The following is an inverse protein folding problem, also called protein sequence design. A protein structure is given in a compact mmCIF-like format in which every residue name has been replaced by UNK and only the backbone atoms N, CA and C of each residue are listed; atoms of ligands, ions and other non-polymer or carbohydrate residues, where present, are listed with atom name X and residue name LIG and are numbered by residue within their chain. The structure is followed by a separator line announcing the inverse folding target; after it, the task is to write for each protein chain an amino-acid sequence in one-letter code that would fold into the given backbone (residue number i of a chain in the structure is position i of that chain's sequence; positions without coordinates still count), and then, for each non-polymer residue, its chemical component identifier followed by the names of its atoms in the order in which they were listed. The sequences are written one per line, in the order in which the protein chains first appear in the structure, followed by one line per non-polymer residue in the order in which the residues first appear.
data_IF_798456835176
#
_entry.id   IF_798456835176
#
_cell.length_a   1.000
_cell.length_b   1.000
_cell.length_c   1.000
_cell.angle_alpha   90.00
_cell.angle_beta   90.00
_cell.angle_gamma   90.00
#
_symmetry.space_group_name_H-M   'P 1'
#
loop_
_entity.id
_entity.type
_entity.pdbx_description
1 polymer ?
#
# COMPACT_ATOMS: atom_id res chain seq x y z
N UNK A 1 -19.59 -5.58 -10.43
CA UNK A 1 -18.54 -5.03 -9.65
C UNK A 1 -17.76 -3.82 -10.00
N UNK A 2 -17.54 -3.02 -9.52
CA UNK A 2 -16.84 -1.76 -10.10
C UNK A 2 -15.44 -1.95 -9.33
N UNK A 3 -14.36 -1.36 -10.87
CA UNK A 3 -13.15 -1.25 -10.03
C UNK A 3 -12.96 -0.38 -10.98
N UNK A 4 -11.62 0.57 -10.08
CA UNK A 4 -11.22 1.84 -10.33
C UNK A 4 -9.52 1.92 -10.31
N UNK A 5 -8.80 2.12 -11.26
CA UNK A 5 -7.38 2.03 -11.52
C UNK A 5 -7.08 3.32 -11.40
N UNK A 6 -6.13 4.08 -10.53
CA UNK A 6 -6.32 5.24 -10.84
C UNK A 6 -4.03 5.29 -10.70
N UNK A 7 -3.92 5.72 -11.98
CA UNK A 7 -2.90 5.61 -12.57
C UNK A 7 -2.21 7.26 -13.20
N UNK A 8 -1.10 7.69 -13.29
CA UNK A 8 -1.23 8.91 -13.84
C UNK A 8 0.43 8.88 -14.19
N UNK A 9 0.66 8.93 -15.75
CA UNK A 9 2.05 8.87 -16.28
C UNK A 9 3.08 10.01 -15.86
N UNK A 10 2.61 11.36 -15.50
CA UNK A 10 3.07 12.08 -14.26
C UNK A 10 3.92 11.52 -13.79
N UNK A 11 3.94 10.33 -12.62
CA UNK A 11 4.86 9.82 -11.54
C UNK A 11 5.92 9.16 -12.39
N UNK A 12 6.38 8.90 -13.77
CA UNK A 12 7.18 8.11 -14.39
C UNK A 12 8.50 9.45 -14.54
N UNK A 13 8.47 10.93 -13.79
CA UNK A 13 9.28 12.02 -13.77
C UNK A 13 10.18 11.19 -12.53
N UNK A 14 9.96 10.82 -11.63
CA UNK A 14 10.74 10.44 -10.50
C UNK A 14 11.31 8.66 -11.12
N UNK A 15 12.58 8.92 -11.88
CA UNK A 15 13.50 8.24 -12.49
C UNK A 15 14.91 8.19 -12.07
N UNK A 16 15.44 7.17 -12.01
CA UNK A 16 17.02 7.05 -12.12
C UNK A 16 17.42 5.93 -12.61
N UNK A 17 18.49 6.30 -13.31
CA UNK A 17 18.83 5.29 -14.49
C UNK A 17 19.65 3.88 -13.30
N UNK A 18 19.26 3.03 -13.77
CA UNK A 18 19.76 1.55 -13.17
C UNK A 18 18.99 1.25 -11.85
N UNK A 19 18.12 2.32 -11.23
CA UNK A 19 17.47 1.91 -9.53
C UNK A 19 16.20 1.16 -10.49
N UNK A 20 16.17 -0.01 -9.37
CA UNK A 20 14.79 -0.99 -8.89
C UNK A 20 13.90 -0.53 -9.28
N UNK A 21 13.53 0.86 -8.15
CA UNK A 21 12.05 1.33 -8.52
C UNK A 21 12.08 2.39 -9.55
N UNK A 22 11.79 2.03 -10.96
CA UNK A 22 11.53 2.56 -12.62
C UNK A 22 10.20 2.39 -12.47
N UNK A 23 9.83 3.58 -14.15
CA UNK A 23 8.75 3.66 -14.44
C UNK A 23 7.60 2.23 -14.92
N UNK A 24 8.98 1.45 -15.60
CA UNK A 24 8.01 0.26 -16.03
C UNK A 24 7.70 -0.77 -14.89
N UNK A 25 7.51 -0.33 -13.64
CA UNK A 25 6.43 -0.84 -12.73
C UNK A 25 5.23 -0.59 -12.47
N UNK A 26 5.02 0.72 -12.83
CA UNK A 26 3.38 1.11 -12.98
C UNK A 26 2.98 0.45 -13.77
N UNK A 27 3.13 0.47 -15.62
CA UNK A 27 2.93 0.14 -16.54
C UNK A 27 2.30 -1.45 -16.89
N UNK A 28 3.37 -2.61 -15.62
CA UNK A 28 3.62 -3.65 -15.51
C UNK A 28 2.12 -4.01 -14.67
N UNK A 29 1.94 -3.55 -13.44
CA UNK A 29 0.68 -3.43 -12.33
C UNK A 29 -0.42 -2.89 -13.23
N UNK A 30 -0.39 -1.55 -14.04
CA UNK A 30 -1.77 -1.42 -14.54
C UNK A 30 -2.10 -2.43 -15.81
N UNK A 31 -1.57 -2.99 -16.88
CA UNK A 31 -1.37 -3.93 -17.43
C UNK A 31 -2.30 -5.30 -16.69
N UNK A 32 -1.86 -5.78 -15.62
CA UNK A 32 -2.00 -7.03 -14.87
C UNK A 32 -3.40 -6.74 -14.35
N UNK A 33 -3.91 -5.14 -14.34
CA UNK A 33 -5.39 -5.12 -13.61
C UNK A 33 -6.33 -5.37 -14.62
N UNK A 34 -5.98 -4.37 -16.25
CA UNK A 34 -6.79 -4.29 -17.35
C UNK A 34 -6.94 -5.62 -18.00
N UNK A 35 -6.00 -6.26 -17.81
CA UNK A 35 -5.97 -8.04 -18.21
C UNK A 35 -7.36 -8.84 -17.46
N UNK A 36 -7.16 -8.64 -16.17
CA UNK A 36 -8.73 -8.97 -15.52
C UNK A 36 -9.92 -8.08 -15.61
N UNK A 37 -9.33 -7.31 -15.10
CA UNK A 37 -11.33 -6.06 -15.09
C UNK A 37 -11.85 -6.00 -16.83
N UNK A 38 -11.19 -5.97 -17.86
CA UNK A 38 -11.20 -5.73 -18.99
C UNK A 38 -12.40 -4.52 -19.10
N UNK A 39 -13.53 -4.56 -20.23
CA UNK A 39 -14.22 -3.17 -20.48
C UNK A 39 -14.93 -2.35 -19.10
N UNK A 40 -14.96 -3.14 -18.12
CA UNK A 40 -15.51 -3.12 -16.58
C UNK A 40 -14.89 -1.90 -16.01
N UNK A 41 -13.68 -1.69 -16.54
CA UNK A 41 -12.35 -1.02 -15.68
C UNK A 41 -12.55 0.38 -16.24
N UNK A 42 -13.00 1.32 -14.75
CA UNK A 42 -12.98 2.44 -15.03
C UNK A 42 -11.41 3.39 -14.52
N UNK A 43 -11.11 4.26 -15.06
CA UNK A 43 -9.62 5.17 -15.04
C UNK A 43 -9.92 6.58 -15.04
N UNK A 44 -10.52 6.94 -13.56
CA UNK A 44 -10.53 8.58 -13.44
C UNK A 44 -9.25 9.26 -13.28
N UNK A 45 -9.43 10.76 -13.78
CA UNK A 45 -7.85 10.92 -13.42
C UNK A 45 -7.41 11.60 -12.55
N UNK A 46 -6.05 11.72 -11.98
CA UNK A 46 -5.57 11.31 -10.49
C UNK A 46 -5.11 13.32 -10.84
N UNK A 47 -6.11 13.49 -9.48
CA UNK A 47 -5.29 14.46 -9.18
C UNK A 47 -4.31 14.95 -7.80
N UNK A 48 -3.47 15.79 -8.00
CA UNK A 48 -2.39 15.87 -7.05
C UNK A 48 -2.64 16.18 -5.65
N UNK A 49 -2.32 15.56 -4.90
CA UNK A 49 -2.74 15.83 -2.90
C UNK A 49 -2.53 17.95 -2.67
N UNK A 50 -2.89 17.95 -2.12
CA UNK A 50 -2.53 19.43 -1.66
C UNK A 50 -1.42 19.15 -0.13
N UNK A 51 -0.26 20.55 -0.47
CA UNK A 51 0.13 20.52 0.31
C UNK A 51 0.10 20.05 2.30
N UNK A 52 -1.06 20.80 2.55
CA UNK A 52 -2.22 20.84 3.87
C UNK A 52 -2.75 19.26 4.08
N UNK A 53 -2.74 18.78 3.33
CA UNK A 53 -2.83 17.21 3.41
C UNK A 53 -1.81 16.74 3.51
N UNK A 54 -0.77 16.84 3.21
CA UNK A 54 0.72 16.29 3.12
C UNK A 54 1.26 16.17 4.54
N UNK A 55 0.72 17.51 4.99
CA UNK A 55 1.53 18.53 6.62
C UNK A 55 0.90 17.71 7.84
N UNK A 56 -0.45 17.03 7.32
CA UNK A 56 -1.09 16.23 8.91
C UNK A 56 -0.26 14.74 8.87
N UNK A 57 0.84 14.66 7.64
CA UNK A 57 1.57 13.67 8.77
C UNK A 57 3.00 14.11 8.20
N UNK A 58 3.30 14.47 7.53
CA UNK A 58 4.92 15.00 7.55
C UNK A 58 5.08 16.10 8.02
N UNK A 59 6.03 16.64 8.62
CA UNK A 59 6.76 17.98 9.06
C UNK A 59 6.97 18.74 8.04
N UNK A 60 6.31 20.08 8.12
CA UNK A 60 6.85 21.15 7.13
C UNK A 60 8.22 21.44 6.76
N UNK A 61 9.57 20.43 7.83
CA UNK A 61 10.71 20.97 7.44
C UNK A 61 11.20 19.73 7.01
N UNK A 62 10.38 18.85 6.82
CA UNK A 62 10.93 17.66 6.10
C UNK A 62 10.56 17.61 4.75
N UNK A 63 9.33 18.52 4.28
CA UNK A 63 8.65 19.11 2.91
C UNK A 63 9.91 19.82 2.39
N UNK A 64 10.21 20.66 3.26
CA UNK A 64 10.89 21.77 2.64
C UNK A 64 12.80 21.07 2.45
N UNK A 65 12.97 20.45 2.99
CA UNK A 65 14.30 19.53 2.32
C UNK A 65 14.69 18.77 1.29
N UNK A 66 12.59 18.26 1.10
CA UNK A 66 12.52 17.55 -0.56
C UNK A 66 12.68 18.79 -1.71
N UNK A 67 12.04 19.99 -1.17
CA UNK A 67 11.81 21.01 -2.44
C UNK A 67 13.56 21.59 -2.02
N UNK A 68 13.98 21.88 -1.60
CA UNK A 68 15.43 22.11 -1.81
C UNK A 68 16.12 20.91 -2.18
N UNK A 69 16.05 19.86 -1.74
CA UNK A 69 16.88 18.81 -2.61
C UNK A 69 16.42 18.65 -4.70
N UNK A 70 15.39 19.14 -4.87
CA UNK A 70 14.98 19.10 -6.24
C UNK A 70 15.07 19.98 -6.52
N UNK A 71 15.23 21.61 -6.17
CA UNK A 71 15.65 22.22 -6.48
C UNK A 71 16.92 22.62 -6.85
N UNK A 72 18.13 21.92 -6.36
CA UNK A 72 19.36 22.02 -6.61
C UNK A 72 19.77 20.93 -7.63
N UNK A 73 18.76 19.96 -8.48
CA UNK A 73 18.20 19.22 -9.42
C UNK A 73 18.87 17.92 -8.86
N UNK A 74 18.66 17.67 -7.78
CA UNK A 74 18.25 16.31 -6.84
C UNK A 74 19.38 16.08 -5.89
N UNK A 75 19.24 14.79 -5.52
CA UNK A 75 20.04 14.22 -5.11
C UNK A 75 19.45 12.89 -3.88
N UNK A 76 20.21 12.15 -3.13
CA UNK A 76 20.23 11.12 -2.15
C UNK A 76 19.92 11.93 -1.04
N UNK A 77 18.21 11.36 -0.18
CA UNK A 77 18.34 11.33 1.32
C UNK A 77 18.81 10.22 2.07
N UNK A 78 19.07 8.98 1.40
CA UNK A 78 19.63 7.72 2.26
C UNK A 78 20.70 6.88 1.03
N UNK A 79 21.21 5.73 1.32
CA UNK A 79 22.13 5.30 0.45
C UNK A 79 20.89 4.48 -0.94
N UNK A 80 19.87 4.68 -0.81
CA UNK A 80 19.13 4.28 -1.97
C UNK A 80 17.74 4.72 -2.22
N UNK A 81 17.63 5.68 -1.15
CA UNK A 81 15.95 6.92 -1.35
C UNK A 81 16.77 7.91 -2.14
N UNK A 82 16.57 8.28 -3.94
CA UNK A 82 16.84 9.70 -4.52
C UNK A 82 15.32 10.60 -4.56
N UNK A 83 15.88 11.58 -5.21
CA UNK A 83 15.30 13.02 -5.46
C UNK A 83 15.61 13.51 -6.66
N UNK A 84 14.81 13.80 -7.96
CA UNK A 84 15.12 14.51 -8.73
C UNK A 84 14.06 15.30 -9.25
N UNK A 85 14.56 15.67 -10.12
CA UNK A 85 13.36 17.33 -10.40
C UNK A 85 11.85 16.29 -11.56
N UNK A 86 11.18 16.75 -10.73
CA UNK A 86 9.56 15.89 -11.17
C UNK A 86 9.53 14.96 -10.33
N UNK A 87 10.37 14.90 -8.98
CA UNK A 87 9.87 13.72 -7.78
C UNK A 87 9.27 14.30 -6.61
N UNK A 88 9.29 15.74 -5.92
CA UNK A 88 7.68 16.31 -5.45
C UNK A 88 6.57 16.01 -5.94
N UNK A 89 6.28 15.91 -7.60
CA UNK A 89 5.09 16.19 -8.12
C UNK A 89 4.26 15.16 -8.61
N UNK A 90 5.60 13.96 -8.66
CA UNK A 90 4.96 12.36 -8.56
C UNK A 90 4.58 11.91 -7.47
N UNK A 91 5.24 12.32 -5.97
CA UNK A 91 4.88 12.12 -5.16
C UNK A 91 3.16 13.06 -4.28
N UNK A 92 2.91 13.98 -5.08
CA UNK A 92 1.88 14.47 -4.71
C UNK A 92 0.48 13.23 -5.60
N UNK A 93 0.94 13.26 -6.58
CA UNK A 93 0.23 12.37 -7.79
C UNK A 93 -0.01 11.16 -6.53
N UNK A 94 1.12 10.78 -6.65
CA UNK A 94 0.75 9.38 -5.40
C UNK A 94 0.14 9.23 -4.63
N UNK A 95 0.35 10.08 -3.25
CA UNK A 95 -0.46 10.51 -2.51
C UNK A 95 -1.82 10.92 -2.70
N UNK A 96 -2.40 11.77 -3.86
CA UNK A 96 -3.18 12.10 -4.34
C UNK A 96 -4.55 10.74 -4.83
N UNK A 97 -3.64 10.07 -5.80
CA UNK A 97 -4.36 8.92 -6.04
C UNK A 97 -5.13 7.93 -5.29
N UNK A 98 -3.90 8.16 -4.14
CA UNK A 98 -3.98 7.11 -2.69
C UNK A 98 -5.56 7.35 -2.03
N UNK A 99 -5.36 8.77 -1.85
CA UNK A 99 -6.51 9.29 -1.17
C UNK A 99 -8.29 8.71 -2.21
N UNK A 100 -7.40 9.27 -3.38
CA UNK A 100 -9.02 8.87 -4.24
C UNK A 100 -9.41 7.59 -4.03
N UNK A 101 -8.62 7.14 -4.05
CA UNK A 101 -8.75 5.18 -3.88
C UNK A 101 -9.46 4.99 -2.88
N UNK A 102 -9.32 5.54 -1.40
CA UNK A 102 -9.40 5.43 -0.30
C UNK A 102 -11.00 6.00 -0.31
N UNK A 103 -11.24 7.01 -0.73
CA UNK A 103 -12.57 7.69 -0.98
C UNK A 103 -13.69 6.87 -1.40
N UNK A 104 -12.63 6.52 -2.73
CA UNK A 104 -13.88 5.49 -3.84
C UNK A 104 -14.20 4.44 -3.35
N UNK A 105 -13.16 3.87 -2.35
CA UNK A 105 -13.74 2.16 -2.06
C UNK A 105 -14.72 2.75 -0.56
N UNK A 106 -14.49 3.14 0.37
CA UNK A 106 -15.09 3.67 1.58
C UNK A 106 -16.63 4.40 1.17
N UNK A 107 -16.56 4.64 0.00
CA UNK A 107 -18.30 5.33 -0.44
C UNK A 107 -19.10 4.56 -1.16
N UNK A 108 -18.29 3.47 -1.74
CA UNK A 108 -18.68 2.32 -2.33
C UNK A 108 -18.89 2.72 -3.61
N UNK A 109 -18.36 3.75 -4.08
CA UNK A 109 -18.09 4.30 -5.49
C UNK A 109 -17.33 3.14 -6.47
N UNK A 110 -16.47 2.60 -5.93
CA UNK A 110 -15.79 1.41 -6.22
C UNK A 110 -15.66 0.35 -5.21
N UNK A 111 -15.43 -1.60 -6.13
CA UNK A 111 -15.82 -2.33 -4.92
C UNK A 111 -14.49 -2.77 -4.41
N UNK A 112 -13.52 -2.37 -5.85
CA UNK A 112 -11.70 -2.08 -5.51
C UNK A 112 -11.64 -0.99 -6.28
N UNK A 113 -10.47 -0.44 -5.92
CA UNK A 113 -9.78 0.88 -6.41
C UNK A 113 -8.10 0.75 -5.93
N UNK A 114 -7.67 0.61 -7.01
CA UNK A 114 -6.09 0.55 -7.55
C UNK A 114 -5.16 1.62 -7.55
N UNK A 115 -4.87 2.25 -6.82
CA UNK A 115 -3.86 3.37 -6.91
C UNK A 115 -2.44 2.80 -7.23
N UNK A 116 -1.89 3.10 -8.56
CA UNK A 116 -1.09 2.27 -9.46
C UNK A 116 -0.31 3.42 -9.84
N UNK A 117 0.60 3.85 -8.50
CA UNK A 117 1.46 4.97 -8.83
C UNK A 117 2.92 4.36 -8.20
N UNK A 118 3.78 5.77 -8.21
CA UNK A 118 5.15 5.94 -7.89
C UNK A 118 5.38 7.73 -7.62
N UNK A 119 6.54 7.30 -6.32
CA UNK A 119 7.29 6.31 -5.66
C UNK A 119 6.72 5.57 -4.83
N UNK A 120 6.69 4.88 -4.08
CA UNK A 120 5.97 3.85 -3.41
C UNK A 120 6.52 4.97 -1.71
N UNK A 121 5.67 4.48 -0.71
CA UNK A 121 4.87 5.23 0.67
C UNK A 121 5.51 4.40 2.24
N UNK A 122 5.64 3.08 2.11
CA UNK A 122 5.02 2.66 3.59
C UNK A 122 6.20 2.52 4.31
N UNK A 123 7.68 3.20 3.84
CA UNK A 123 8.77 3.71 4.46
C UNK A 123 9.11 5.05 4.80
N UNK A 124 8.06 5.87 4.41
CA UNK A 124 8.68 7.37 4.97
C UNK A 124 7.60 7.24 5.57
N UNK A 125 8.78 7.88 7.32
CA UNK A 125 8.15 8.65 8.45
C UNK A 125 7.83 9.96 8.38
N UNK A 126 7.25 11.02 9.49
CA UNK A 126 6.45 12.21 9.50
C UNK A 126 7.84 13.00 8.77
N UNK A 127 9.12 12.70 9.56
CA UNK A 127 10.03 13.58 9.01
C UNK A 127 11.27 13.13 8.31
N UNK A 128 11.36 11.67 7.33
CA UNK A 128 12.38 11.16 6.93
C UNK A 128 11.62 10.56 5.34
N UNK A 129 12.08 10.31 4.83
CA UNK A 129 12.21 9.43 3.18
C UNK A 129 13.57 8.18 3.62
N UNK A 130 12.68 7.00 2.84
CA UNK A 130 13.86 6.11 2.93
C UNK A 130 13.22 4.99 2.45
N UNK A 131 14.05 3.98 1.88
CA UNK A 131 13.43 2.66 1.62
C UNK A 131 12.55 3.08 0.07
N UNK A 132 12.88 3.50 -0.90
CA UNK A 132 12.54 4.27 -1.94
C UNK A 132 11.22 5.77 -1.66
N UNK A 133 10.67 5.44 -0.46
CA UNK A 133 9.22 5.90 -0.21
C UNK A 133 9.81 7.92 0.16
N UNK A 134 9.16 8.73 -0.26
CA UNK A 134 9.18 10.21 0.00
C UNK A 134 8.29 10.51 0.34
N UNK A 135 6.91 10.16 0.13
CA UNK A 135 5.62 10.60 1.21
C UNK A 135 5.02 9.52 1.51
N UNK A 136 4.52 9.09 3.14
CA UNK A 136 3.68 8.30 3.35
C UNK A 136 2.29 8.04 2.84
N UNK A 137 1.88 7.70 1.20
CA UNK A 137 1.47 7.81 0.61
C UNK A 137 -0.43 6.89 1.36
N UNK A 138 -0.34 6.21 1.62
CA UNK A 138 -1.66 5.07 2.85
C UNK A 138 -1.72 6.19 4.34
N UNK A 139 -0.64 6.81 4.75
CA UNK A 139 -0.81 7.47 5.58
C UNK A 139 -1.56 8.96 5.13
N UNK A 140 -0.95 9.27 4.36
CA UNK A 140 -1.74 10.77 3.82
C UNK A 140 -3.06 10.06 3.56
N UNK A 141 -3.66 9.23 2.49
CA UNK A 141 -4.49 9.08 2.54
C UNK A 141 -5.59 8.74 3.79
N UNK A 142 -4.82 8.27 4.65
CA UNK A 142 -6.06 7.74 5.67
C UNK A 142 -6.39 9.51 6.34
N UNK A 143 -5.69 10.22 6.40
CA UNK A 143 -5.03 11.24 7.04
C UNK A 143 -6.19 12.48 6.27
N UNK A 144 -6.68 12.58 5.26
CA UNK A 144 -7.37 12.93 4.06
C UNK A 144 -8.62 12.55 4.32
N UNK A 145 -8.73 11.23 3.92
CA UNK A 145 -10.57 10.72 4.49
C UNK A 145 -10.95 11.01 5.75
N UNK A 146 -10.37 11.14 6.96
CA UNK A 146 -10.62 11.65 8.44
C UNK A 146 -10.82 12.84 8.18
N UNK A 147 -10.14 14.02 7.48
CA UNK A 147 -10.50 15.44 7.26
C UNK A 147 -11.84 15.31 6.40
N UNK A 148 -12.07 14.80 5.92
CA UNK A 148 -13.64 14.79 4.72
C UNK A 148 -14.27 13.56 5.82
N UNK A 149 -14.22 13.49 7.20
CA UNK A 149 -15.64 12.82 7.41
C UNK A 149 -16.07 11.01 6.76
N UNK A 150 -14.99 10.62 5.88
CA UNK A 150 -15.00 9.47 5.05
C UNK A 150 -14.83 8.25 5.79
N UNK A 151 -14.13 7.95 6.92
CA UNK A 151 -13.72 6.98 7.52
C UNK A 151 -12.94 7.33 8.97
N UNK A 152 -13.66 6.77 9.98
CA UNK A 152 -12.53 7.05 11.16
C UNK A 152 -11.84 6.33 11.40
N UNK A 153 -12.04 5.13 11.73
CA UNK A 153 -11.44 3.56 12.10
C UNK A 153 -11.14 3.15 10.75
N UNK A 154 -9.57 2.90 10.81
CA UNK A 154 -8.55 2.72 9.68
C UNK A 154 -8.24 1.25 9.77
N UNK A 155 -8.05 -0.08 9.02
CA UNK A 155 -6.96 -0.90 8.51
C UNK A 155 -6.24 -0.94 7.80
N UNK A 156 -5.03 -0.86 8.08
CA UNK A 156 -4.26 -0.90 6.99
C UNK A 156 -3.11 -2.29 7.26
N UNK A 157 -3.60 -2.95 5.81
CA UNK A 157 -2.91 -4.01 5.30
C UNK A 157 -1.85 -3.84 4.71
N UNK A 158 -0.53 -4.34 5.04
CA UNK A 158 0.35 -4.43 4.57
C UNK A 158 1.31 -5.65 4.30
N UNK A 159 1.54 -5.97 2.38
CA UNK A 159 1.89 -7.46 2.64
C UNK A 159 3.02 -7.04 1.89
N UNK A 160 3.77 -6.10 1.60
CA UNK A 160 5.43 -5.93 1.27
C UNK A 160 5.89 -6.71 1.78
N UNK A 161 7.23 -7.43 0.95
CA UNK A 161 8.29 -8.04 1.58
C UNK A 161 8.99 -7.18 2.18
N UNK A 162 9.09 -6.01 2.71
CA UNK A 162 9.74 -5.33 4.01
C UNK A 162 8.65 -4.72 4.78
N UNK A 163 9.12 -4.63 6.12
CA UNK A 163 8.47 -3.82 6.92
C UNK A 163 7.98 -2.72 6.42
N UNK A 164 6.54 -2.22 7.27
CA UNK A 164 6.55 -0.70 6.51
C UNK A 164 6.56 0.62 8.12
N UNK A 165 7.89 0.49 7.94
CA UNK A 165 8.26 0.93 9.24
C UNK A 165 7.79 2.36 9.71
N UNK A 166 7.88 3.54 8.45
CA UNK A 166 7.08 4.38 8.24
C UNK A 166 5.90 4.60 9.01
N UNK A 167 5.01 3.92 8.13
CA UNK A 167 3.55 3.39 8.58
C UNK A 167 3.38 3.53 9.75
N UNK A 168 3.59 2.05 10.40
CA UNK A 168 3.98 1.88 11.87
C UNK A 168 4.18 3.02 12.61
N UNK A 169 5.03 3.67 12.48
CA UNK A 169 5.92 5.06 13.62
C UNK A 169 5.08 6.03 13.70
N UNK A 170 4.13 6.20 12.48
CA UNK A 170 2.83 7.31 12.56
C UNK A 170 1.99 7.06 13.11
N UNK A 171 1.77 5.54 13.52
CA UNK A 171 0.33 5.17 13.91
C UNK A 171 0.74 4.81 15.61
N UNK A 172 1.46 4.14 15.40
CA UNK A 172 1.88 3.05 17.12
C UNK A 172 1.06 3.50 18.14
N UNK A 173 0.77 5.00 18.11
CA UNK A 173 0.17 5.47 19.18
C UNK A 173 -1.50 5.65 19.14
N UNK A 174 -2.43 5.19 17.61
CA UNK A 174 -3.57 5.95 17.66
C UNK A 174 -4.22 4.25 17.33
N UNK A 175 -5.19 4.66 18.64
CA UNK A 175 -6.27 3.63 18.81
C UNK A 175 -6.93 3.10 17.70
N UNK A 176 -7.31 4.34 16.96
CA UNK A 176 -7.75 4.35 15.85
C UNK A 176 -7.42 3.87 14.45
N UNK A 177 -6.33 3.38 14.25
CA UNK A 177 -5.83 2.64 13.36
C UNK A 177 -4.80 1.06 13.25
N UNK A 178 -5.46 0.30 12.85
CA UNK A 178 -5.18 -1.22 13.07
C UNK A 178 -4.20 -1.30 11.83
N UNK A 179 -2.59 -1.37 12.08
CA UNK A 179 -1.98 -1.84 10.82
C UNK A 179 -1.66 -3.31 11.20
N UNK A 180 -1.37 -4.04 9.66
CA UNK A 180 -1.35 -5.30 9.91
C UNK A 180 -0.41 -5.85 8.90
N UNK A 181 0.42 -6.47 9.42
CA UNK A 181 1.84 -6.25 8.70
C UNK A 181 2.20 -8.44 8.21
N UNK A 182 2.89 -8.35 7.29
CA UNK A 182 3.91 -10.09 7.28
C UNK A 182 5.04 -9.03 6.09
N UNK A 183 6.09 -9.33 6.60
CA UNK A 183 7.59 -9.21 5.95
C UNK A 183 8.29 -10.36 6.36
N UNK A 184 9.06 -10.20 5.38
CA UNK A 184 10.81 -10.73 5.41
C UNK A 184 11.61 -10.66 7.02
N UNK A 185 12.01 -11.50 8.04
CA UNK A 185 12.53 -10.80 8.62
C UNK A 185 13.89 -12.01 9.43
N UNK A 186 15.18 -11.92 9.53
CA UNK A 186 15.68 -10.63 9.57
C UNK A 186 15.92 -9.72 7.94
N UNK A 187 15.53 -9.12 8.29
CA UNK A 187 15.41 -8.18 6.74
C UNK A 187 15.24 -6.81 7.05
N UNK A 188 15.68 -5.67 5.58
CA UNK A 188 15.38 -4.80 5.40
C UNK A 188 13.82 -3.75 6.41
N UNK A 189 13.92 -3.26 7.14
CA UNK A 189 14.62 -1.85 7.58
C UNK A 189 15.09 -2.99 9.13
N UNK A 190 15.33 -3.99 9.38
CA UNK A 190 15.18 -4.37 10.86
C UNK A 190 14.04 -3.86 11.85
N UNK A 191 12.63 -3.62 12.05
CA UNK A 191 11.79 -3.80 12.42
C UNK A 191 10.57 -4.71 12.31
N UNK A 192 9.53 -4.28 12.96
CA UNK A 192 8.69 -5.55 12.65
C UNK A 192 8.85 -6.47 13.62
N UNK A 193 8.81 -6.65 14.78
CA UNK A 193 9.17 -7.45 15.65
C UNK A 193 7.64 -7.85 15.33
N UNK A 194 7.53 -8.95 16.21
CA UNK A 194 5.90 -9.74 16.97
C UNK A 194 5.55 -8.89 18.30
N UNK A 195 6.61 -8.72 19.00
CA UNK A 195 6.40 -7.80 20.34
C UNK A 195 6.42 -6.50 19.94
N UNK A 196 6.03 -5.57 18.83
CA UNK A 196 5.95 -4.30 18.40
C UNK A 196 4.47 -4.04 18.39
N UNK A 197 3.52 -4.09 19.47
CA UNK A 197 2.18 -4.30 19.45
C UNK A 197 1.33 -2.81 19.47
N UNK A 198 2.47 -1.62 19.10
CA UNK A 198 1.81 -0.45 19.54
C UNK A 198 2.32 -0.41 20.84
N UNK A 199 2.12 1.73 20.84
CA UNK A 199 2.27 2.41 22.21
C UNK A 199 1.42 3.25 22.45
N UNK A 200 1.11 3.79 23.76
CA UNK A 200 0.53 4.19 24.44
C UNK A 200 -1.16 3.73 24.63
N UNK A 201 -1.97 4.83 23.88
CA UNK A 201 -3.70 4.23 23.43
C UNK A 201 -3.55 3.13 22.50
N UNK A 202 -2.77 3.08 21.24
CA UNK A 202 -2.48 2.12 19.88
C UNK A 202 -1.80 0.78 20.55
N UNK A 203 -1.91 0.70 22.17
CA UNK A 203 -1.21 -0.67 22.26
C UNK A 203 -2.54 -1.75 22.03
N UNK A 204 -1.90 -2.91 21.14
CA UNK A 204 -2.36 -4.08 20.74
C UNK A 204 -3.42 -3.67 19.47
N UNK A 205 -3.13 -2.30 18.73
CA UNK A 205 -3.49 -2.16 17.23
C UNK A 205 -2.90 -2.33 15.78
N UNK A 206 -1.23 -2.55 16.42
CA UNK A 206 -0.21 -3.32 15.71
C UNK A 206 0.26 -4.44 15.59
N UNK A 207 0.16 -5.14 14.66
CA UNK A 207 0.35 -6.70 14.20
C UNK A 207 0.81 -7.04 13.37
N UNK A 208 2.18 -7.39 13.46
CA UNK A 208 3.36 -7.77 13.18
C UNK A 208 3.59 -9.40 12.87
N UNK A 209 3.51 -9.88 11.81
CA UNK A 209 3.76 -11.70 11.41
C UNK A 209 4.91 -11.93 10.15
N UNK A 210 6.66 -11.76 11.36
CA UNK A 210 8.23 -11.86 10.26
C UNK A 210 7.71 -13.51 9.81
N UNK A 211 8.22 -13.78 8.56
CA UNK A 211 8.41 -14.44 7.89
C UNK A 211 10.39 -14.78 7.81
N UNK A 212 10.45 -15.84 7.99
CA UNK A 212 11.83 -16.26 7.67
C UNK A 212 11.90 -16.39 6.12
N UNK A 213 13.30 -16.20 5.52
CA UNK A 213 13.51 -16.65 4.18
C UNK A 213 13.38 -18.18 3.34
N UNK A 214 12.51 -17.85 2.08
CA UNK A 214 12.23 -19.12 1.92
C UNK A 214 11.20 -19.44 2.23
N UNK A 215 10.12 -19.27 3.15
CA UNK A 215 8.52 -18.90 3.31
C UNK A 215 8.54 -18.61 2.06
N UNK A 216 7.34 -19.72 1.97
CA UNK A 216 6.19 -19.54 0.60
C UNK A 216 4.47 -19.41 1.23
N UNK A 217 3.90 -19.93 0.18
CA UNK A 217 2.32 -19.04 0.11
C UNK A 217 2.12 -19.93 1.81
N UNK A 218 2.10 -21.27 2.04
CA UNK A 218 1.12 -21.97 2.62
C UNK A 218 1.94 -20.96 4.27
N UNK A 219 2.92 -20.21 4.85
CA UNK A 219 3.15 -19.72 5.81
C UNK A 219 2.54 -18.05 5.76
N UNK A 220 2.61 -17.08 4.36
CA UNK A 220 2.10 -16.11 4.02
C UNK A 220 0.55 -16.36 4.19
N UNK A 221 -0.23 -17.12 3.88
CA UNK A 221 -1.87 -17.75 3.99
C UNK A 221 -2.10 -17.84 5.18
N UNK A 222 -1.43 -18.56 6.14
CA UNK A 222 -1.27 -18.72 7.20
C UNK A 222 -1.45 -17.62 8.54
N UNK A 223 -0.62 -16.72 8.00
CA UNK A 223 0.11 -15.88 8.82
C UNK A 223 -1.37 -14.60 8.64
N UNK A 224 -1.90 -14.78 7.40
CA UNK A 224 -3.24 -13.47 7.23
C UNK A 224 -4.78 -14.64 7.69
N UNK A 225 -4.50 -15.85 7.23
CA UNK A 225 -6.06 -16.58 8.08
C UNK A 225 -6.24 -16.78 9.47
N UNK A 226 -5.06 -17.29 10.16
CA UNK A 226 -4.77 -17.62 11.20
C UNK A 226 -4.63 -15.96 12.42
N UNK A 227 -4.24 -14.85 12.12
CA UNK A 227 -3.63 -14.27 12.92
C UNK A 227 -3.99 -12.80 12.51
N UNK A 228 -3.49 -12.49 11.14
CA UNK A 228 -4.05 -10.80 10.73
C UNK A 228 -5.53 -10.42 10.17
N UNK A 229 -6.03 -11.09 9.73
CA UNK A 229 -7.96 -11.05 9.27
C UNK A 229 -8.18 -11.56 10.68
N UNK A 230 -8.33 -12.10 11.54
CA UNK A 230 -8.95 -12.09 12.87
C UNK A 230 -8.61 -11.20 13.35
N UNK A 231 -7.58 -10.02 13.68
CA UNK A 231 -7.12 -8.96 14.47
C UNK A 231 -7.83 -7.89 13.56
N UNK A 232 -8.06 -7.94 12.50
CA UNK A 232 -8.30 -6.76 11.64
C UNK A 232 -10.23 -6.87 11.76
N UNK A 233 -10.78 -8.01 11.88
CA UNK A 233 -11.84 -8.58 12.13
C UNK A 233 -12.63 -7.63 13.63
N UNK A 234 -12.02 -8.16 14.69
CA UNK A 234 -11.98 -7.81 16.12
C UNK A 234 -11.54 -6.23 16.00
N UNK A 235 -11.12 -5.49 15.39
CA UNK A 235 -10.82 -4.40 15.41
C UNK A 235 -12.07 -3.45 14.67
N UNK A 236 -13.01 -3.46 13.89
CA UNK A 236 -14.20 -3.37 13.11
C UNK A 236 -14.15 -1.72 12.83
N UNK A 237 -13.08 -1.93 11.27
CA UNK A 237 -12.62 -0.88 10.80
C UNK A 237 -13.81 0.17 10.21
N UNK A 238 -13.84 0.68 9.63
CA UNK A 238 -14.75 1.71 8.57
C UNK A 238 -14.10 1.25 7.56
N UNK A 239 -12.75 1.46 7.24
CA UNK A 239 -12.55 0.89 5.80
C UNK A 239 -11.21 0.34 5.95
N UNK A 240 -11.03 -0.42 4.85
CA UNK A 240 -9.71 -0.78 4.77
C UNK A 240 -8.49 -0.25 3.35
N UNK A 241 -7.79 0.17 3.49
CA UNK A 241 -6.28 0.23 2.86
C UNK A 241 -4.96 -0.81 2.59
N UNK A 242 -4.60 -0.81 1.86
CA UNK A 242 -3.73 -1.81 1.27
C UNK A 242 -2.32 -0.96 0.88
N UNK A 243 -1.09 -1.78 1.69
CA UNK A 243 0.07 -1.03 0.94
C UNK A 243 0.20 -2.41 0.10
N UNK A 244 0.30 -2.19 -1.18
CA UNK A 244 0.33 -3.38 -1.93
C UNK A 244 1.53 -3.56 -2.86
N UNK A 245 2.76 -4.24 -2.07
CA UNK A 245 3.83 -4.58 -2.50
C UNK A 245 3.71 -5.87 -3.02
N UNK A 246 4.78 -6.11 -4.12
CA UNK A 246 4.43 -7.49 -4.78
C UNK A 246 6.21 -8.24 -4.45
N UNK A 247 7.47 -7.60 -4.05
CA UNK A 247 8.24 -8.19 -3.76
C UNK A 247 8.50 -9.60 -2.62
N UNK A 248 7.55 -9.43 -2.00
CA UNK A 248 7.78 -11.07 -1.38
C UNK A 248 7.24 -12.40 -2.44
N UNK A 249 7.19 -11.64 -4.13
CA UNK A 249 6.92 -12.69 -4.65
C UNK A 249 8.52 -13.68 -5.32
N UNK A 250 8.62 -14.89 -5.55
CA UNK A 250 9.48 -15.59 -6.16
C UNK A 250 10.57 -15.18 -6.64
N UNK A 251 9.82 -14.61 -7.30
CA UNK A 251 10.71 -14.37 -9.11
C UNK A 251 11.02 -12.97 -8.35
N UNK A 252 11.36 -11.67 -7.70
CA UNK A 252 11.29 -10.66 -7.34
C UNK A 252 13.30 -10.58 -7.20
N UNK A 253 13.80 -10.20 -7.35
CA UNK A 253 15.22 -10.07 -7.42
C UNK A 253 15.98 -9.58 -5.60
N UNK A 254 14.87 -8.87 -4.82
CA UNK A 254 15.49 -8.44 -3.69
C UNK A 254 15.39 -8.91 -3.19
N UNK A 255 14.53 -9.35 -2.58
CA UNK A 255 14.18 -10.57 -1.75
C UNK A 255 14.12 -11.78 -1.52
N UNK A 256 13.91 -12.98 -0.41
CA UNK A 256 13.87 -14.24 -0.01
C UNK A 256 12.89 -15.02 -0.11
N UNK A 257 11.43 -14.44 0.14
CA UNK A 257 10.52 -14.69 0.35
C UNK A 257 9.75 -15.76 -1.51
N UNK A 258 9.01 -16.32 -1.31
CA UNK A 258 8.45 -17.80 -1.98
C UNK A 258 7.04 -17.62 -2.50
N UNK A 259 6.54 -16.21 -1.96
CA UNK A 259 5.50 -16.22 -2.35
C UNK A 259 4.70 -16.34 -3.75
N UNK A 260 3.77 -17.21 -4.37
CA UNK A 260 3.54 -16.70 -5.98
C UNK A 260 1.94 -16.10 -5.50
N UNK A 261 1.47 -15.66 -7.16
CA UNK A 261 0.28 -15.21 -7.37
C UNK A 261 -0.56 -15.68 -6.65
N UNK A 262 -1.01 -16.94 -6.92
CA UNK A 262 -1.90 -18.24 -6.33
C UNK A 262 -1.98 -17.33 -4.60
N UNK A 263 -0.44 -17.18 -3.95
CA UNK A 263 -0.80 -16.43 -2.71
C UNK A 263 -1.11 -15.59 -2.42
N UNK A 264 -1.17 -14.29 -3.54
CA UNK A 264 -1.96 -13.10 -3.12
C UNK A 264 -3.07 -13.11 -3.17
N UNK A 265 -3.42 -14.17 -4.45
CA UNK A 265 -4.90 -14.17 -4.61
C UNK A 265 -5.92 -14.54 -3.61
N UNK A 266 -4.81 -15.53 -2.84
CA UNK A 266 -5.75 -16.30 -1.20
C UNK A 266 -6.09 -14.83 -0.44
N UNK A 267 -4.81 -14.39 -0.36
CA UNK A 267 -4.77 -13.17 1.13
C UNK A 267 -5.82 -12.24 0.81
N UNK A 268 -5.79 -11.61 -0.92
CA UNK A 268 -6.49 -10.31 -1.25
C UNK A 268 -8.19 -10.96 -1.47
N UNK A 269 -8.28 -12.43 -1.68
CA UNK A 269 -9.70 -12.97 -1.38
C UNK A 269 -10.14 -12.64 -0.09
N UNK A 270 -9.57 -13.43 0.73
CA UNK A 270 -9.32 -13.24 2.38
C UNK A 270 -10.23 -11.67 3.05
N UNK A 271 -8.80 -11.01 2.67
CA UNK A 271 -9.79 -9.35 2.65
C UNK A 271 -10.82 -8.79 2.06
N UNK A 272 -11.08 -9.13 0.80
CA UNK A 272 -12.11 -9.53 0.29
C UNK A 272 -13.49 -9.81 0.74
N UNK A 273 -13.95 -11.16 1.60
CA UNK A 273 -14.62 -11.01 2.53
C UNK A 273 -14.39 -11.05 3.33
N UNK A 274 -13.68 -10.39 4.33
CA UNK A 274 -13.90 -9.68 5.56
C UNK A 274 -14.16 -8.10 4.84
N UNK A 275 -14.39 -7.33 3.99
CA UNK A 275 -14.82 -6.24 3.75
C UNK A 275 -16.41 -6.35 3.56
N UNK A 276 -16.86 -7.32 2.61
CA UNK A 276 -18.14 -7.48 2.55
C UNK A 276 -18.73 -8.40 3.64
N UNK A 277 -18.20 -8.75 5.10
CA UNK A 277 -18.68 -9.30 6.50
C UNK A 277 -19.16 -7.95 6.80
N UNK A 278 -17.58 -6.71 6.88
CA UNK A 278 -18.39 -6.03 7.54
C UNK A 278 -18.78 -4.80 7.08
N UNK A 279 -19.39 -5.12 5.87
CA UNK A 279 -20.17 -4.38 5.28
C UNK A 279 -19.80 -2.95 4.44
N UNK A 280 -18.10 -2.97 4.48
CA UNK A 280 -17.77 -2.34 3.94
C UNK A 280 -17.85 -1.41 2.41
N UNK A 281 -17.40 -0.53 1.76
CA UNK A 281 -18.42 0.10 0.68
C UNK A 281 -17.45 -0.55 -0.50
N UNK A 282 -15.86 -0.74 0.16
CA UNK A 282 -14.91 -1.52 -1.10
C UNK A 282 -13.84 -1.54 -0.29
N UNK A 283 -12.58 -1.78 -0.92
CA UNK A 283 -11.00 -2.56 -0.65
C UNK A 283 -10.43 -1.11 -1.43
N UNK A 284 -9.32 -0.55 -0.79
CA UNK A 284 -8.57 0.90 -1.63
C UNK A 284 -7.30 0.24 -1.44
N UNK A 285 -6.50 0.11 -2.47
CA UNK A 285 -5.00 -0.48 -2.58
C UNK A 285 -4.30 1.08 -3.54
N UNK A 286 -2.99 0.73 -2.68
CA UNK A 286 -1.56 1.38 -3.33
C UNK A 286 -0.21 0.41 -3.25
N UNK A 287 0.28 0.94 -4.60
CA UNK A 287 1.58 0.17 -4.93
C UNK A 287 1.96 0.61 -4.44
N UNK A 288 2.99 -0.56 -3.69
CA UNK A 288 4.51 -0.41 -3.17
C UNK A 288 5.72 -1.08 -4.06
N UNK A 289 6.64 -2.40 -3.41
CA UNK A 289 6.85 -2.70 -3.80
C UNK A 289 7.22 -3.90 -5.08
N UNK A 290 8.07 -4.29 -5.26
CA UNK A 290 7.40 -5.56 -6.35
C UNK A 290 8.69 -4.88 -7.44
N UNK A 291 9.63 -5.64 -8.05
CA UNK A 291 10.94 -5.29 -9.11
C UNK A 291 11.14 -6.52 -10.10
N UNK A 292 10.39 -7.46 -10.23
CA UNK A 292 10.35 -8.14 -11.31
C UNK A 292 8.83 -7.73 -12.26
N UNK A 293 8.71 -7.54 -13.46
CA UNK A 293 7.70 -6.96 -14.24
C UNK A 293 6.63 -7.91 -14.56
N UNK A 294 7.08 -9.04 -14.69
CA UNK A 294 6.11 -10.49 -15.02
C UNK A 294 5.23 -10.83 -13.74
N UNK A 295 6.06 -10.97 -12.13
CA UNK A 295 5.68 -11.04 -11.22
C UNK A 295 4.72 -10.12 -10.67
N UNK A 296 5.17 -8.39 -10.65
CA UNK A 296 4.38 -7.40 -10.70
C UNK A 296 2.66 -7.60 -11.49
N UNK A 297 3.07 -7.38 -12.36
CA UNK A 297 1.55 -7.89 -13.75
C UNK A 297 0.72 -9.07 -12.98
N UNK A 298 1.40 -10.24 -12.81
CA UNK A 298 0.43 -11.37 -12.58
C UNK A 298 -0.25 -11.50 -11.10
N UNK A 299 0.80 -10.71 -10.51
CA UNK A 299 0.23 -10.46 -8.90
C UNK A 299 -0.82 -10.05 -8.56
N UNK A 300 -0.62 -8.34 -9.44
CA UNK A 300 -1.62 -7.16 -9.56
C UNK A 300 -2.78 -7.90 -9.82
N UNK A 301 -3.11 -8.56 -11.02
CA UNK A 301 -4.14 -9.50 -11.35
C UNK A 301 -4.67 -10.78 -10.81
N UNK A 302 -3.98 -10.98 -10.25
CA UNK A 302 -4.21 -12.18 -8.99
C UNK A 302 -5.15 -11.41 -8.12
N UNK A 303 -4.41 -10.32 -7.08
CA UNK A 303 -4.78 -9.59 -6.44
C UNK A 303 -6.63 -9.23 -6.75
N UNK A 304 -6.77 -8.61 -7.52
CA UNK A 304 -8.48 -7.99 -7.97
C UNK A 304 -8.88 -9.00 -8.31
N UNK A 305 -8.28 -9.99 -9.22
CA UNK A 305 -9.40 -11.42 -8.67
C UNK A 305 -9.90 -11.96 -7.63
N UNK A 306 -8.79 -11.84 -6.61
CA UNK A 306 -8.86 -12.56 -5.13
C UNK A 306 -9.68 -11.66 -4.92
N UNK A 307 -9.71 -10.38 -4.72
CA UNK A 307 -10.27 -8.99 -3.84
C UNK A 307 -12.08 -9.49 -4.81
N UNK A 308 -11.93 -9.44 -5.60
CA UNK A 308 -13.75 -9.58 -6.25
C UNK A 308 -14.09 -10.73 -6.00
N UNK A 309 -13.59 -12.18 -6.06
CA UNK A 309 -13.88 -13.34 -5.71
C UNK A 309 -15.02 -13.50 -4.05
N UNK A 310 -13.57 -12.69 -2.98
CA UNK A 310 -14.19 -12.41 -1.98
C UNK A 310 -15.49 -11.65 -1.30
N UNK A 311 -15.36 -10.63 -2.20
CA UNK A 311 -16.99 -9.71 -1.94
C UNK A 311 -17.81 -10.27 -2.67
N UNK A 312 -18.12 -10.97 -3.78
CA UNK A 312 -19.03 -12.00 -4.15
C UNK A 312 -19.63 -13.02 -3.58
N UNK A 313 -18.59 -13.90 -2.79
CA UNK A 313 -19.06 -15.00 -2.48
C UNK A 313 -19.83 -14.87 -1.13
N UNK A 314 -20.27 -13.61 -0.75
CA UNK A 314 -21.02 -13.10 0.38
C UNK A 314 -22.47 -12.29 -0.15
N UNK A 315 -22.75 -12.06 -1.19
CA UNK A 315 -23.82 -11.44 -2.67
C UNK A 315 -24.61 -12.03 -3.20
N UNK A 316 -24.42 -13.22 -3.37
CA UNK A 316 -24.71 -14.11 -4.05
C UNK A 316 -25.49 -15.27 -2.79
N UNK A 317 -26.82 -15.60 -2.59
CA UNK A 317 -27.00 -16.72 -1.65
C UNK A 317 -27.00 -17.69 -2.75
N UNK A 318 -26.45 -18.59 -2.08
CA UNK A 318 -27.09 -20.38 -3.27
C UNK A 318 -27.76 -20.53 -3.47
#
# INVERSE_FOLDING_TARGET
MSVWLLTDGGTDAHASPGHPERPDRRAAVADGVRDVVGDELAEPPVEPIDRRTVELIHDAGYLDVLKDAESRGGGWLDPDTYVVPGSLHAAELAAGATLQAGIAAATGSADVAFAVIRPPGHHAAARRGSGFCLFNNVAIALAGMRGRGVADRIAIVDWDVHHGDGTQAIFEADPSVCYASTHQSPFYPGTGGRDEVGSGAGVGTTHNRPLPAGSGDEAFIAAWRDDLVPAIADFMPDAILVSAGYDAHRDDPLASLEVTDAGYEAVAGMIGVLSAQLGLGGVALTLEGGYDLDALRASAAATVRGLLAGRRSLTEPD
#
